data_IF_599976892854
#
_entry.id   IF_599976892854
#
_cell.length_a   1.000
_cell.length_b   1.000
_cell.length_c   1.000
_cell.angle_alpha   90.00
_cell.angle_beta   90.00
_cell.angle_gamma   90.00
#
_symmetry.space_group_name_H-M   'P 1'
#
loop_
_entity.id
_entity.type
_entity.pdbx_description
1 polymer ?
#
# COMPACT_ATOMS: atom_id res chain seq x y z
N UNK A 1 20.45 -25.37 -24.11
CA UNK A 1 20.96 -24.33 -22.59
C UNK A 1 19.81 -23.59 -22.48
N UNK A 2 18.75 -23.45 -21.69
CA UNK A 2 18.22 -21.66 -21.75
C UNK A 2 18.48 -20.48 -21.61
N UNK A 3 18.14 -19.76 -22.11
CA UNK A 3 19.10 -18.94 -22.12
C UNK A 3 18.69 -17.46 -21.11
N UNK A 4 20.28 -17.06 -20.89
CA UNK A 4 20.19 -15.48 -20.01
C UNK A 4 19.00 -15.35 -19.37
N UNK A 5 19.11 -15.56 -17.83
CA UNK A 5 18.82 -14.68 -16.53
C UNK A 5 19.82 -13.78 -17.15
N UNK A 6 19.14 -12.26 -17.35
CA UNK A 6 20.47 -11.30 -16.79
C UNK A 6 20.62 -11.15 -15.25
N UNK A 7 21.59 -11.81 -15.20
CA UNK A 7 21.62 -11.60 -13.65
C UNK A 7 21.35 -10.38 -12.71
N UNK A 8 20.53 -10.99 -11.65
CA UNK A 8 19.50 -10.71 -10.63
C UNK A 8 20.31 -9.16 -10.58
N UNK A 9 21.70 -9.62 -10.38
CA UNK A 9 22.80 -8.37 -10.43
C UNK A 9 22.73 -7.33 -11.17
N UNK A 10 22.78 -7.38 -12.45
CA UNK A 10 22.43 -6.68 -13.52
C UNK A 10 21.32 -5.78 -13.01
N UNK A 11 19.53 -6.25 -13.00
CA UNK A 11 19.13 -5.72 -12.75
C UNK A 11 18.88 -5.00 -11.69
N UNK A 12 19.49 -5.54 -10.50
CA UNK A 12 19.98 -4.35 -8.70
C UNK A 12 20.78 -3.31 -9.47
N UNK A 13 21.58 -3.59 -10.74
CA UNK A 13 22.89 -2.42 -11.02
C UNK A 13 21.86 -1.25 -11.24
N UNK A 14 21.09 -1.66 -12.51
CA UNK A 14 20.23 -1.13 -13.12
C UNK A 14 19.27 -0.40 -12.48
N UNK A 15 18.63 -0.60 -11.73
CA UNK A 15 17.57 -0.41 -10.82
C UNK A 15 18.23 0.96 -9.87
N UNK A 16 19.16 0.91 -9.37
CA UNK A 16 20.09 1.72 -8.04
C UNK A 16 20.72 2.72 -8.97
N UNK A 17 20.65 2.58 -10.15
CA UNK A 17 21.10 3.89 -10.93
C UNK A 17 19.90 4.59 -11.04
N UNK A 18 18.67 5.03 -10.51
CA UNK A 18 17.51 5.18 -10.92
C UNK A 18 16.94 5.66 -9.60
N UNK A 19 16.69 6.89 -9.68
CA UNK A 19 16.60 7.54 -8.31
C UNK A 19 15.13 8.59 -8.23
N UNK A 20 14.28 8.17 -9.03
CA UNK A 20 12.78 8.34 -9.36
C UNK A 20 11.99 7.51 -10.07
N UNK A 21 10.50 7.76 -9.56
CA UNK A 21 9.46 6.63 -9.61
C UNK A 21 9.80 5.09 -9.46
N UNK A 22 8.25 4.60 -10.15
CA UNK A 22 8.38 3.34 -9.52
C UNK A 22 7.80 2.17 -10.58
N UNK A 23 8.06 2.64 -11.48
CA UNK A 23 7.76 2.16 -12.71
C UNK A 23 8.81 1.42 -13.24
N UNK A 24 9.76 1.36 -13.42
CA UNK A 24 11.11 0.51 -13.05
C UNK A 24 11.23 -0.73 -12.31
N UNK A 25 10.78 -0.68 -11.10
CA UNK A 25 10.81 -1.32 -10.14
C UNK A 25 9.22 -2.53 -10.68
N UNK A 26 8.64 -1.88 -10.63
CA UNK A 26 7.54 -2.76 -11.58
C UNK A 26 7.82 -3.66 -12.48
N UNK A 27 8.22 -2.88 -13.56
CA UNK A 27 8.32 -4.02 -14.61
C UNK A 27 9.47 -4.93 -14.39
N UNK A 28 10.89 -4.28 -13.57
CA UNK A 28 11.90 -5.42 -13.11
C UNK A 28 11.04 -6.40 -12.24
N UNK A 29 10.05 -6.49 -11.33
CA UNK A 29 9.43 -7.31 -10.53
C UNK A 29 8.34 -8.34 -11.77
N UNK A 30 7.66 -7.57 -12.32
CA UNK A 30 6.75 -8.68 -13.44
C UNK A 30 7.59 -9.31 -14.13
N UNK A 31 8.95 -8.98 -14.52
CA UNK A 31 9.79 -9.82 -14.99
C UNK A 31 10.29 -11.21 -14.86
N UNK A 32 10.88 -10.67 -13.14
CA UNK A 32 11.32 -11.64 -12.58
C UNK A 32 10.28 -13.27 -11.91
N UNK A 33 9.02 -12.39 -11.69
CA UNK A 33 8.55 -13.76 -11.27
C UNK A 33 7.74 -14.25 -12.91
N UNK A 34 8.09 -14.09 -13.88
CA UNK A 34 7.76 -15.00 -14.50
C UNK A 34 9.24 -15.55 -15.47
N UNK A 35 10.50 -15.88 -14.47
CA UNK A 35 11.27 -16.48 -14.65
C UNK A 35 11.31 -17.97 -14.23
N UNK A 36 11.21 -18.67 -15.16
CA UNK A 36 11.07 -20.07 -14.73
C UNK A 36 11.86 -21.34 -13.63
N UNK A 37 11.90 -21.63 -13.20
CA UNK A 37 12.96 -22.61 -11.81
C UNK A 37 13.37 -21.26 -11.15
N UNK A 38 12.91 -20.39 -10.78
CA UNK A 38 12.83 -19.29 -10.18
C UNK A 38 12.40 -19.58 -8.27
N UNK A 39 13.08 -19.42 -7.19
CA UNK A 39 11.99 -19.97 -5.74
C UNK A 39 11.78 -18.27 -5.50
N UNK A 40 10.88 -17.72 -6.06
CA UNK A 40 10.55 -16.55 -6.11
C UNK A 40 10.42 -15.74 -5.20
N UNK A 41 9.80 -16.44 -3.91
CA UNK A 41 10.00 -16.12 -2.37
C UNK A 41 10.91 -15.81 -1.72
N UNK A 42 12.19 -17.18 -1.95
CA UNK A 42 13.24 -16.64 -1.41
C UNK A 42 13.95 -15.41 -1.75
N UNK A 43 13.65 -15.09 -3.80
CA UNK A 43 14.41 -14.15 -4.27
C UNK A 43 14.10 -12.98 -3.43
N UNK A 44 12.69 -12.78 -3.51
CA UNK A 44 11.97 -11.71 -2.41
C UNK A 44 12.15 -11.72 -1.25
N UNK A 45 12.84 -12.40 -0.43
CA UNK A 45 13.15 -12.41 0.71
C UNK A 45 14.69 -11.86 1.00
N UNK A 46 15.44 -11.98 0.14
CA UNK A 46 16.94 -11.61 -0.17
C UNK A 46 16.98 -10.27 -0.31
N UNK A 47 15.73 -9.92 -1.27
CA UNK A 47 15.85 -8.53 -1.82
C UNK A 47 15.40 -7.28 -0.44
N UNK A 48 14.70 -7.61 0.08
CA UNK A 48 14.49 -7.44 1.46
C UNK A 48 15.27 -6.84 2.49
N UNK A 49 16.36 -7.67 2.05
CA UNK A 49 17.54 -7.31 3.15
C UNK A 49 18.79 -6.45 2.38
N UNK A 50 18.29 -6.46 0.94
CA UNK A 50 19.45 -5.65 0.08
C UNK A 50 19.20 -3.94 1.06
N UNK A 51 20.86 -3.72 0.93
CA UNK A 51 21.37 -2.50 1.62
C UNK A 51 21.09 -1.28 0.47
N UNK A 52 20.41 -1.38 -0.36
CA UNK A 52 20.00 -0.20 -1.65
C UNK A 52 18.32 -0.10 -1.49
N UNK A 53 17.94 0.73 -1.37
CA UNK A 53 16.13 0.72 -0.96
C UNK A 53 15.94 0.67 -2.65
N UNK A 54 16.36 0.59 -3.64
CA UNK A 54 15.62 0.07 -4.84
C UNK A 54 15.73 -1.77 -4.63
N UNK A 55 16.40 -2.08 -4.54
CA UNK A 55 16.72 -3.52 -3.80
C UNK A 55 15.13 -4.43 -3.29
N UNK A 56 14.88 -3.31 -1.85
CA UNK A 56 14.14 -3.85 -0.88
C UNK A 56 12.53 -2.92 -1.48
N UNK A 57 12.37 -1.74 -2.60
CA UNK A 57 11.43 -1.67 -3.23
C UNK A 57 10.93 -3.15 -4.07
N UNK A 58 11.81 -3.52 -4.59
CA UNK A 58 11.81 -4.78 -5.79
C UNK A 58 11.32 -5.87 -5.16
N UNK A 59 11.86 -6.10 -3.72
CA UNK A 59 11.31 -7.29 -2.88
C UNK A 59 10.36 -7.01 -2.55
N UNK A 60 9.92 -5.44 -2.39
CA UNK A 60 8.31 -5.62 -1.73
C UNK A 60 7.69 -5.63 -2.65
N UNK A 61 7.67 -5.44 -3.69
CA UNK A 61 6.78 -5.44 -5.46
C UNK A 61 6.28 -7.03 -5.09
N UNK A 62 7.81 -7.65 -4.83
CA UNK A 62 7.29 -9.13 -5.54
C UNK A 62 6.31 -9.74 -4.27
N UNK A 63 6.86 -9.19 -2.93
CA UNK A 63 5.83 -10.16 -1.90
C UNK A 63 4.17 -9.70 -2.19
N UNK A 64 4.00 -8.17 -2.70
CA UNK A 64 2.99 -8.15 -2.98
C UNK A 64 2.18 -9.06 -3.56
N UNK A 65 2.64 -9.07 -4.78
CA UNK A 65 2.24 -10.51 -5.94
C UNK A 65 2.00 -11.45 -5.75
N UNK A 66 2.84 -12.52 -4.61
CA UNK A 66 2.75 -13.60 -3.96
C UNK A 66 1.98 -13.57 -2.96
N UNK A 67 1.76 -12.50 -2.13
CA UNK A 67 1.00 -12.45 -0.80
C UNK A 67 -0.52 -13.59 -0.89
N UNK A 68 -1.02 -13.20 -2.12
CA UNK A 68 -2.48 -13.88 -2.08
C UNK A 68 -2.33 -15.32 -1.66
N UNK A 69 -1.48 -16.02 -2.06
CA UNK A 69 -1.09 -17.89 -2.41
C UNK A 69 -0.17 -18.28 -1.32
N UNK A 70 0.84 -17.04 -0.21
CA UNK A 70 1.61 -17.27 0.89
C UNK A 70 1.70 -15.92 1.85
N UNK A 71 1.23 -16.94 2.52
CA UNK A 71 0.77 -16.29 3.97
C UNK A 71 2.20 -15.29 4.70
N UNK A 72 3.12 -16.18 4.34
CA UNK A 72 4.29 -15.41 4.89
C UNK A 72 4.90 -14.35 4.31
N UNK A 73 4.80 -14.25 2.63
CA UNK A 73 4.87 -12.89 2.10
C UNK A 73 3.73 -11.69 2.62
N UNK A 74 2.73 -12.11 2.95
CA UNK A 74 1.75 -10.99 3.76
C UNK A 74 2.43 -10.75 4.82
N UNK A 75 3.26 -11.89 6.03
CA UNK A 75 3.35 -11.36 6.99
C UNK A 75 4.76 -10.31 6.75
N UNK A 76 5.55 -11.02 6.13
CA UNK A 76 7.13 -10.26 6.04
C UNK A 76 6.53 -8.45 5.80
N UNK A 77 5.77 -8.19 4.46
CA UNK A 77 5.06 -6.99 4.56
C UNK A 77 4.62 -6.06 5.61
N UNK A 78 3.28 -7.00 6.65
CA UNK A 78 3.21 -6.25 7.72
C UNK A 78 4.61 -5.78 8.63
N UNK A 79 5.37 -7.00 8.84
CA UNK A 79 6.21 -7.05 10.22
C UNK A 79 8.02 -6.94 9.70
N UNK A 80 8.19 -6.88 8.51
CA UNK A 80 9.22 -6.68 8.33
C UNK A 80 9.35 -4.89 7.39
N UNK A 81 8.73 -5.08 6.15
CA UNK A 81 8.97 -3.66 5.08
C UNK A 81 8.12 -2.53 6.00
N UNK A 82 7.72 -2.66 6.57
CA UNK A 82 6.64 -1.38 7.40
C UNK A 82 7.24 -0.59 8.34
N UNK A 83 8.49 -1.63 8.52
CA UNK A 83 9.66 -0.73 9.36
C UNK A 83 10.86 -0.12 8.63
N UNK A 84 10.44 -0.31 6.97
CA UNK A 84 11.42 0.51 6.44
C UNK A 84 11.86 2.01 6.50
N UNK A 85 12.84 2.34 6.73
CA UNK A 85 13.07 3.94 7.17
C UNK A 85 13.04 4.36 5.75
N UNK A 86 13.05 4.11 4.30
CA UNK A 86 12.91 4.62 2.72
C UNK A 86 11.36 4.80 2.78
N UNK A 87 10.82 6.33 2.58
CA UNK A 87 9.57 6.48 2.52
C UNK A 87 9.33 6.01 0.88
N UNK A 88 10.07 5.72 -0.15
CA UNK A 88 9.76 5.33 -1.47
C UNK A 88 9.21 3.40 -1.00
N UNK A 89 10.24 2.69 -0.01
CA UNK A 89 9.60 1.47 0.22
C UNK A 89 8.35 1.37 0.78
N UNK A 90 7.67 2.59 1.32
CA UNK A 90 6.70 3.03 2.09
C UNK A 90 5.44 3.18 0.82
N UNK A 91 6.19 3.53 -0.22
CA UNK A 91 5.21 3.51 -0.93
C UNK A 91 4.62 2.27 -2.11
N UNK A 92 5.81 1.48 -1.87
CA UNK A 92 5.92 -0.08 -2.11
C UNK A 92 4.74 -0.68 -1.68
N UNK A 93 5.47 -0.51 -0.11
CA UNK A 93 4.17 -1.31 0.46
C UNK A 93 2.81 -0.79 0.24
N UNK A 94 2.54 0.39 0.12
CA UNK A 94 1.17 0.85 -0.21
C UNK A 94 0.50 0.35 -1.52
N UNK A 95 1.37 -0.38 -2.69
CA UNK A 95 1.03 -0.58 -4.01
C UNK A 95 0.62 -2.20 -3.16
N UNK A 96 1.96 -2.82 -2.79
CA UNK A 96 1.76 -4.26 -2.08
C UNK A 96 0.26 -4.29 -1.84
N UNK A 97 0.26 -3.92 -1.10
CA UNK A 97 -1.45 -3.92 -0.40
C UNK A 97 -2.88 -3.97 -0.98
N UNK A 98 -2.67 -3.08 -1.86
CA UNK A 98 -3.34 -2.99 -3.27
C UNK A 98 -3.53 -4.15 -4.18
N UNK A 99 -2.36 -4.75 -4.66
CA UNK A 99 -1.92 -5.35 -5.12
C UNK A 99 -2.66 -6.92 -4.71
N UNK A 100 -2.43 -7.03 -3.45
CA UNK A 100 -2.92 -7.83 -2.62
C UNK A 100 -4.59 -8.33 -2.76
N UNK A 101 -4.60 -7.31 -2.69
CA UNK A 101 -6.69 -7.07 -2.47
C UNK A 101 -7.07 -7.37 -3.62
N UNK A 102 -6.14 -6.45 -4.94
CA UNK A 102 -6.81 -7.21 -6.05
C UNK A 102 -6.95 -8.25 -7.11
N UNK A 103 -5.86 -8.58 -6.39
CA UNK A 103 -5.60 -10.25 -6.87
C UNK A 103 -6.34 -11.19 -5.95
N UNK A 104 -6.80 -10.83 -4.92
CA UNK A 104 -7.68 -11.50 -3.55
C UNK A 104 -9.09 -11.75 -4.18
N UNK A 105 -9.39 -9.98 -4.62
CA UNK A 105 -10.49 -9.48 -4.35
C UNK A 105 -10.80 -8.54 -3.56
N UNK A 106 -11.29 -7.49 -3.75
CA UNK A 106 -11.10 -6.35 -2.74
C UNK A 106 -12.55 -6.55 -1.22
N UNK A 107 -13.68 -7.65 -1.76
CA UNK A 107 -14.36 -7.65 -0.71
C UNK A 107 -13.57 -8.63 -0.16
N UNK A 108 -13.01 -9.84 -0.59
CA UNK A 108 -12.31 -11.34 0.68
C UNK A 108 -11.04 -10.55 1.06
N UNK A 109 -10.67 -10.02 0.83
CA UNK A 109 -9.24 -9.16 1.26
C UNK A 109 -9.79 -8.44 2.45
N UNK A 110 -10.98 -8.09 2.82
CA UNK A 110 -11.50 -7.08 3.65
C UNK A 110 -11.09 -7.51 5.43
N UNK A 111 -11.33 -8.82 5.42
CA UNK A 111 -10.79 -9.20 6.61
C UNK A 111 -9.29 -8.59 6.77
N UNK A 112 -8.23 -8.63 5.96
CA UNK A 112 -7.37 -8.81 5.90
C UNK A 112 -6.63 -7.40 5.97
N UNK A 113 -7.18 -6.14 5.54
CA UNK A 113 -7.35 -4.89 5.13
C UNK A 113 -8.08 -4.37 6.80
N UNK A 114 -8.92 -4.88 6.85
CA UNK A 114 -9.02 -4.51 8.69
C UNK A 114 -8.79 -4.53 9.42
N UNK A 115 -8.09 -5.91 9.62
CA UNK A 115 -6.79 -6.31 10.47
C UNK A 115 -5.62 -5.62 10.49
N UNK A 116 -5.44 -4.80 9.26
CA UNK A 116 -4.24 -3.78 9.14
C UNK A 116 -4.06 -2.11 9.48
N UNK A 117 -5.66 -1.97 9.95
CA UNK A 117 -6.25 -0.67 10.01
C UNK A 117 -5.86 -0.73 11.38
N UNK A 118 -6.33 -2.30 12.25
CA UNK A 118 -6.27 -2.31 13.76
C UNK A 118 -4.60 -2.23 14.40
N UNK A 119 -3.93 -1.87 13.43
CA UNK A 119 -2.58 -1.96 13.94
C UNK A 119 -1.85 -0.80 14.60
N UNK A 120 -1.07 -1.28 15.56
CA UNK A 120 -0.03 -0.28 16.49
C UNK A 120 0.66 0.83 15.35
N UNK A 121 1.44 -0.27 14.25
CA UNK A 121 2.23 0.74 13.59
C UNK A 121 1.55 1.55 12.17
N UNK A 122 1.64 3.08 12.42
CA UNK A 122 1.20 4.00 11.36
C UNK A 122 1.94 3.68 10.52
N UNK A 123 2.77 2.81 9.69
CA UNK A 123 2.93 2.76 8.41
C UNK A 123 2.04 1.79 7.81
N UNK A 124 1.66 0.68 8.95
CA UNK A 124 0.89 -0.54 7.47
C UNK A 124 -0.73 -0.27 8.27
N UNK A 125 -0.94 0.98 9.07
CA UNK A 125 -2.53 1.90 8.68
C UNK A 125 -2.33 2.39 7.45
N UNK A 126 -1.28 3.34 7.43
CA UNK A 126 -1.26 4.49 5.90
C UNK A 126 -0.72 3.46 4.99
N UNK A 127 -0.25 2.69 4.76
CA UNK A 127 0.00 1.56 3.87
C UNK A 127 -1.69 0.88 3.31
N UNK A 128 -2.37 0.92 3.87
CA UNK A 128 -4.11 0.22 3.78
C UNK A 128 -4.84 1.64 2.95
N UNK A 129 -4.62 2.97 3.83
CA UNK A 129 -5.26 3.79 3.52
C UNK A 129 -4.87 4.17 2.30
N UNK A 130 -3.51 4.25 2.18
CA UNK A 130 -2.79 5.11 0.98
C UNK A 130 -2.96 4.00 -0.82
N UNK A 131 -2.91 2.78 -0.11
CA UNK A 131 -2.46 1.64 -1.25
C UNK A 131 -4.16 1.63 -2.17
N UNK A 132 -5.08 1.44 -1.30
CA UNK A 132 -6.51 1.63 -1.99
C UNK A 132 -6.89 2.87 -2.57
N UNK A 133 -6.22 4.20 -2.22
CA UNK A 133 -6.62 5.48 -3.49
C UNK A 133 -6.84 5.23 -4.78
N UNK A 134 -7.52 5.73 -5.49
CA UNK A 134 -9.26 6.19 -4.84
C UNK A 134 -9.84 5.00 -4.50
N UNK A 135 -10.25 4.92 -3.75
CA UNK A 135 -11.21 3.63 -2.56
C UNK A 135 -12.12 3.02 -3.74
N UNK A 136 -13.18 4.27 -3.56
CA UNK A 136 -14.07 4.00 -4.33
C UNK A 136 -14.25 3.59 -6.19
N UNK A 137 -12.92 3.41 -6.59
CA UNK A 137 -12.44 2.66 -7.74
C UNK A 137 -12.20 1.59 -7.83
N UNK A 138 -11.80 1.22 -7.09
CA UNK A 138 -11.41 -0.42 -6.49
C UNK A 138 -13.21 -0.95 -6.84
N UNK A 139 -13.18 -2.16 -7.35
CA UNK A 139 -14.22 -3.54 -7.05
C UNK A 139 -14.42 -3.26 -5.62
N UNK A 140 -15.71 -3.54 -5.17
CA UNK A 140 -16.20 -3.85 -4.06
C UNK A 140 -16.84 -2.29 -3.70
N UNK A 141 -15.47 -1.68 -2.99
CA UNK A 141 -15.70 0.07 -2.77
C UNK A 141 -16.63 0.91 -3.29
N UNK A 142 -16.46 0.76 -5.11
CA UNK A 142 -17.67 1.57 -6.06
C UNK A 142 -18.39 1.21 -5.62
N UNK A 143 -19.24 -0.01 -5.26
CA UNK A 143 -20.56 -0.70 -5.09
C UNK A 143 -21.02 -0.16 -3.73
N UNK A 144 -20.17 -0.06 -2.71
CA UNK A 144 -20.43 0.08 -1.44
C UNK A 144 -19.54 1.33 -1.22
N UNK A 145 -19.18 2.72 -1.24
CA UNK A 145 -18.37 3.93 -1.02
C UNK A 145 -18.69 4.13 0.44
N UNK A 146 -20.13 3.44 1.43
CA UNK A 146 -20.03 3.66 2.59
C UNK A 146 -19.07 2.85 3.78
N UNK A 147 -18.68 1.73 2.88
CA UNK A 147 -17.79 0.73 3.77
C UNK A 147 -16.20 1.32 3.49
N UNK A 148 -15.98 2.13 2.50
CA UNK A 148 -14.95 2.92 2.36
C UNK A 148 -14.61 4.12 2.98
N UNK A 149 -15.93 5.10 2.93
CA UNK A 149 -15.73 6.20 4.19
C UNK A 149 -15.77 5.98 5.73
N UNK A 150 -16.63 4.59 5.78
CA UNK A 150 -16.21 4.24 7.23
C UNK A 150 -15.24 3.51 7.99
N UNK A 151 -13.91 2.95 7.21
CA UNK A 151 -13.27 2.55 7.39
C UNK A 151 -12.46 3.42 7.59
N UNK A 152 -12.10 4.33 6.10
CA UNK A 152 -11.26 5.71 6.28
C UNK A 152 -10.87 6.46 7.47
N UNK A 153 -12.63 6.85 7.17
CA UNK A 153 -12.97 8.23 8.95
C UNK A 153 -12.87 7.12 10.20
N UNK A 154 -13.14 6.39 10.54
CA UNK A 154 -12.61 5.79 12.05
C UNK A 154 -10.55 6.43 12.75
N UNK A 155 -9.70 6.39 11.39
CA UNK A 155 -8.70 7.07 11.25
C UNK A 155 -8.72 8.29 11.46
N UNK A 156 -9.41 9.74 11.39
CA UNK A 156 -9.60 10.68 11.19
C UNK A 156 -9.02 11.20 12.61
N UNK A 157 -8.68 11.27 13.58
CA UNK A 157 -8.14 11.22 14.49
C UNK A 157 -6.83 10.75 15.14
N UNK A 158 -6.42 9.94 14.41
CA UNK A 158 -4.90 9.12 14.30
C UNK A 158 -3.87 9.92 14.77
N UNK A 159 -2.82 9.38 15.66
CA UNK A 159 -1.80 9.74 16.02
C UNK A 159 -0.93 10.52 15.69
N UNK A 160 -0.69 9.54 14.51
CA UNK A 160 0.22 9.52 13.34
C UNK A 160 -0.41 11.23 12.20
N UNK A 161 0.60 11.65 12.33
CA UNK A 161 0.55 12.94 11.02
C UNK A 161 0.18 12.37 9.40
N UNK A 162 1.54 11.43 9.39
CA UNK A 162 1.20 10.78 8.41
C UNK A 162 -0.21 9.71 7.66
N UNK A 163 -0.63 9.27 8.82
CA UNK A 163 -1.64 8.59 8.69
C UNK A 163 -3.11 9.34 8.41
N UNK A 164 -2.82 10.50 9.10
CA UNK A 164 -3.63 11.52 9.43
C UNK A 164 -4.18 12.67 7.60
N UNK A 165 -3.43 12.49 6.88
CA UNK A 165 -2.82 13.18 5.29
C UNK A 165 -3.13 12.10 4.77
N UNK A 166 -2.90 10.42 4.81
CA UNK A 166 -3.44 9.48 4.17
C UNK A 166 -5.39 9.49 4.08
N UNK A 167 -6.02 9.83 5.65
CA UNK A 167 -6.76 9.57 5.26
C UNK A 167 -7.59 11.18 4.81
N UNK A 168 -7.14 12.30 5.05
CA UNK A 168 -8.01 13.69 4.44
C UNK A 168 -7.85 13.24 2.93
N UNK A 169 -6.70 12.49 2.47
CA UNK A 169 -6.67 13.14 0.89
C UNK A 169 -7.52 11.89 -0.07
N UNK A 170 -8.18 10.54 0.87
CA UNK A 170 -8.85 9.40 0.67
C UNK A 170 -10.38 9.96 0.47
N UNK A 171 -10.51 10.33 1.49
CA UNK A 171 -12.00 11.12 1.46
C UNK A 171 -11.91 12.32 0.24
N UNK A 172 -11.01 13.00 0.49
CA UNK A 172 -11.24 13.84 -0.34
C UNK A 172 -11.11 13.27 -2.14
N UNK A 173 -10.86 12.21 -2.69
CA UNK A 173 -10.74 11.66 -3.47
C UNK A 173 -12.24 10.94 -3.80
N UNK A 174 -12.56 10.36 -3.02
CA UNK A 174 -14.18 10.18 -2.73
C UNK A 174 -15.08 11.15 -2.60
N UNK A 175 -14.78 12.35 -2.23
CA UNK A 175 -15.55 13.53 -2.09
C UNK A 175 -16.08 13.97 -3.71
N UNK A 176 -15.01 14.12 -4.49
CA UNK A 176 -15.38 14.26 -5.88
C UNK A 176 -16.45 13.72 -6.89
N UNK A 177 -16.59 12.45 -6.20
CA UNK A 177 -17.68 11.68 -6.52
C UNK A 177 -19.26 11.57 -6.15
N UNK A 178 -18.68 11.56 -4.09
CA UNK A 178 -19.79 11.39 -3.50
C UNK A 178 -19.37 11.96 -2.21
N UNK A 179 -20.00 13.33 -2.83
CA UNK A 179 -19.91 14.69 -1.73
C UNK A 179 -21.14 14.49 -0.89
N UNK A 180 -21.84 13.91 -1.05
CA UNK A 180 -23.33 13.95 0.47
C UNK A 180 -22.55 12.98 1.34
N UNK A 181 -21.86 12.00 0.74
CA UNK A 181 -21.72 10.67 1.91
C UNK A 181 -20.47 11.51 2.77
N UNK A 182 -19.57 12.42 1.91
CA UNK A 182 -18.69 12.67 2.68
C UNK A 182 -18.68 13.86 3.70
N UNK A 183 -19.84 14.62 3.22
CA UNK A 183 -20.38 16.31 3.92
C UNK A 183 -21.08 15.65 5.31
N UNK A 184 -21.65 14.24 5.10
CA UNK A 184 -22.80 13.33 6.06
C UNK A 184 -21.73 13.32 7.00
N UNK A 185 -20.92 12.09 6.52
CA UNK A 185 -19.45 11.86 7.76
C UNK A 185 -18.53 13.03 8.81
N UNK A 186 -18.30 13.74 7.79
CA UNK A 186 -17.46 14.75 7.97
C UNK A 186 -18.58 15.79 8.88
N UNK A 187 -19.50 16.32 8.81
CA UNK A 187 -20.51 16.93 9.77
C UNK A 187 -20.24 16.84 11.09
N UNK A 188 -20.22 15.62 11.29
CA UNK A 188 -20.49 15.11 12.82
C UNK A 188 -19.23 14.51 13.60
N UNK A 189 -18.02 15.27 12.91
CA UNK A 189 -16.66 15.58 13.73
C UNK A 189 -16.40 16.43 14.67
N UNK A 190 -15.53 16.33 15.38
CA UNK A 190 -15.80 17.21 15.94
C UNK A 190 -14.10 18.30 16.06
N UNK A 191 -14.54 18.86 15.59
CA UNK A 191 -13.55 20.05 15.33
C UNK A 191 -12.33 20.79 16.44
N UNK A 192 -12.90 20.14 17.28
CA UNK A 192 -12.26 20.92 18.82
C UNK A 192 -10.47 20.48 18.99
N UNK A 193 -11.23 18.65 18.74
CA UNK A 193 -9.66 18.03 18.35
C UNK A 193 -8.90 18.44 16.86
N UNK A 194 -7.76 19.13 18.09
CA UNK A 194 -6.91 19.17 16.84
C UNK A 194 -6.41 18.46 15.50
N UNK A 195 -6.27 17.10 16.16
CA UNK A 195 -5.84 16.14 15.02
C UNK A 195 -7.04 16.01 13.64
N UNK A 196 -8.25 15.80 14.85
CA UNK A 196 -10.35 15.94 13.54
C UNK A 196 -9.69 17.36 12.56
N UNK A 197 -9.55 18.44 13.15
CA UNK A 197 -9.13 19.43 12.82
C UNK A 197 -8.38 19.68 11.21
N UNK A 198 -6.86 19.00 11.50
CA UNK A 198 -5.89 18.47 11.03
C UNK A 198 -6.81 17.95 9.54
N UNK A 199 -7.41 16.96 9.75
CA UNK A 199 -7.69 15.62 8.74
C UNK A 199 -8.72 16.53 7.94
N UNK A 200 -9.76 17.29 8.64
CA UNK A 200 -11.20 17.57 8.02
C UNK A 200 -10.44 19.15 7.04
N UNK A 201 -9.90 19.23 7.39
CA UNK A 201 -9.24 20.84 6.79
C UNK A 201 -8.19 19.78 5.05
N UNK A 202 -8.05 18.59 5.21
CA UNK A 202 -7.45 17.97 3.85
C UNK A 202 -8.71 17.46 3.13
N UNK A 203 -9.61 17.13 3.69
CA UNK A 203 -11.02 16.78 2.52
C UNK A 203 -11.76 17.96 2.06
N UNK A 204 -11.39 19.34 2.35
CA UNK A 204 -12.19 20.26 1.68
C UNK A 204 -11.42 20.97 0.89
N UNK A 205 -10.02 20.90 1.18
CA UNK A 205 -8.77 21.34 -0.15
C UNK A 205 -8.95 20.86 -1.53
#
# INVERSE_FOLDING_TARGET
>A
MPGNLKDISDILVQLKSIEHGFKHINDAGSLLLKEPGTHHFDLARQLIEDESYQGRMLGTYMLGVLSPENPAALSILKDTVSKDPNWRVQEMLAKAIDEYARITGYEEALPTLQSWLESDNPNVVRAVIEGLRIWTSRPFFKQHPEVAVYLISQHKADASEYVRKSVGNSLRDISKKFPDLINQETSGWDLSDRRISFTHKLVII
#
